data_IF_153548990765
#
_entry.id   IF_153548990765
#
_cell.length_a   1.000
_cell.length_b   1.000
_cell.length_c   1.000
_cell.angle_alpha   90.00
_cell.angle_beta   90.00
_cell.angle_gamma   90.00
#
_symmetry.space_group_name_H-M   'P 1'
#
loop_
_entity.id
_entity.type
_entity.pdbx_description
1 polymer ?
#
# COMPACT_ATOMS: atom_id res chain seq x y z
N UNK A 1 11.40 -1.88 -0.99
CA UNK A 1 10.38 -1.22 -0.36
C UNK A 1 10.57 -1.75 1.28
N UNK A 2 10.24 -3.15 1.60
CA UNK A 2 9.87 -3.25 2.70
C UNK A 2 11.04 -3.26 4.00
N UNK A 3 12.35 -3.21 3.07
CA UNK A 3 13.83 -2.61 4.04
C UNK A 3 13.78 -1.10 4.03
N UNK A 4 12.78 -0.40 3.10
CA UNK A 4 13.29 1.12 3.39
C UNK A 4 11.77 1.22 4.54
N UNK A 5 11.07 1.09 5.18
CA UNK A 5 10.09 0.87 5.56
C UNK A 5 8.58 0.94 4.88
N UNK A 6 8.65 0.45 3.88
CA UNK A 6 6.78 0.75 2.92
C UNK A 6 6.20 -0.89 3.27
N UNK A 7 4.84 -0.76 3.43
CA UNK A 7 4.27 -1.68 3.50
C UNK A 7 3.60 -2.20 2.22
N UNK A 8 4.46 -2.78 1.51
CA UNK A 8 4.59 -3.62 0.47
C UNK A 8 3.81 -4.61 0.26
N UNK A 9 2.73 -5.27 -0.80
CA UNK A 9 1.77 -6.35 -1.18
C UNK A 9 3.14 -7.22 -0.84
N UNK A 10 1.96 -8.30 0.12
CA UNK A 10 3.31 -9.75 0.49
C UNK A 10 3.57 -10.73 -1.02
N UNK A 11 2.96 -10.43 -1.60
CA UNK A 11 2.59 -11.21 -3.08
C UNK A 11 2.08 -10.39 -4.00
N UNK A 12 2.89 -10.20 -5.67
CA UNK A 12 1.95 -9.59 -6.59
C UNK A 12 1.27 -10.15 -6.95
N UNK A 13 -0.22 -10.24 -6.96
CA UNK A 13 -1.29 -11.11 -7.63
C UNK A 13 -1.02 -11.92 -9.27
N UNK A 14 -1.17 -13.16 -9.38
CA UNK A 14 -0.84 -14.19 -10.52
C UNK A 14 -1.37 -13.02 -11.64
N UNK A 15 -0.46 -12.85 -12.78
CA UNK A 15 -0.97 -12.32 -13.94
C UNK A 15 -0.32 -10.46 -14.12
N UNK A 16 0.04 -10.27 -12.57
CA UNK A 16 -0.03 -8.90 -12.56
C UNK A 16 2.04 -8.89 -12.70
N UNK A 17 2.40 -8.20 -13.36
CA UNK A 17 3.47 -7.08 -13.57
C UNK A 17 3.87 -6.09 -13.21
N UNK A 18 4.56 -5.84 -12.01
CA UNK A 18 5.28 -4.33 -11.94
C UNK A 18 5.66 -3.95 -12.98
N UNK A 19 5.56 -2.71 -13.42
CA UNK A 19 6.29 -2.00 -14.68
C UNK A 19 7.08 -0.59 -14.11
N UNK A 20 6.67 -0.40 -12.92
CA UNK A 20 7.25 0.62 -12.34
C UNK A 20 7.37 0.52 -10.85
N UNK A 21 8.24 1.88 -10.09
CA UNK A 21 8.37 1.88 -8.69
C UNK A 21 8.98 2.79 -8.28
N UNK A 22 8.07 4.48 -7.66
CA UNK A 22 8.77 5.70 -8.17
C UNK A 22 8.36 5.74 -6.52
N UNK A 23 9.55 7.25 -5.86
CA UNK A 23 9.59 7.47 -4.58
C UNK A 23 8.81 9.21 -5.17
N UNK A 24 7.61 9.40 -4.93
CA UNK A 24 6.85 10.64 -5.52
C UNK A 24 7.29 11.70 -4.45
N UNK A 25 7.71 11.50 -3.18
CA UNK A 25 8.26 12.20 -2.10
C UNK A 25 8.90 11.11 -1.15
N UNK A 26 9.62 11.99 0.11
CA UNK A 26 9.82 11.34 1.26
C UNK A 26 9.03 9.73 1.97
N UNK A 27 7.62 10.21 2.05
CA UNK A 27 6.42 9.80 2.69
C UNK A 27 5.16 9.28 1.46
N UNK A 28 5.46 9.24 0.67
CA UNK A 28 4.83 8.68 -0.24
C UNK A 28 6.03 7.93 -1.58
N UNK A 29 5.10 6.68 -1.89
CA UNK A 29 5.48 5.73 -2.86
C UNK A 29 5.02 5.08 -4.17
N UNK A 30 4.92 4.87 -5.37
CA UNK A 30 4.19 5.08 -6.18
C UNK A 30 4.16 3.25 -6.89
N UNK A 31 3.76 2.76 -7.42
CA UNK A 31 3.91 1.96 -8.17
C UNK A 31 2.75 1.18 -9.00
N UNK A 32 3.22 1.36 -10.47
CA UNK A 32 2.56 0.93 -11.65
C UNK A 32 2.54 -0.58 -11.49
N UNK A 33 1.22 -1.27 -11.74
CA UNK A 33 1.11 -2.74 -12.47
C UNK A 33 0.39 -2.75 -13.95
N UNK A 34 0.73 -3.48 -14.22
CA UNK A 34 -0.26 -4.20 -15.60
C UNK A 34 -0.69 -5.27 -15.65
N UNK A 35 -1.51 -5.79 -15.69
CA UNK A 35 -2.19 -6.86 -15.71
C UNK A 35 -3.73 -7.34 -16.61
N UNK A 36 -4.25 -8.33 -16.56
CA UNK A 36 -5.00 -8.92 -16.96
C UNK A 36 -6.11 -7.75 -17.12
N UNK A 37 -6.78 -7.30 -16.15
CA UNK A 37 -7.62 -5.91 -16.26
C UNK A 37 -6.87 -4.54 -16.68
N UNK A 38 -5.79 -4.25 -17.37
CA UNK A 38 -4.94 -3.08 -17.35
C UNK A 38 -4.39 -2.89 -17.02
N UNK A 39 -4.11 -1.43 -16.82
CA UNK A 39 -2.99 -0.42 -15.71
C UNK A 39 -3.62 -0.65 -14.61
N UNK A 40 -2.57 -0.74 -13.14
CA UNK A 40 -3.38 -0.26 -11.75
C UNK A 40 -2.21 0.45 -10.88
N UNK A 41 -2.69 1.79 -10.52
CA UNK A 41 -1.77 1.86 -9.93
C UNK A 41 -1.62 1.96 -8.35
N UNK A 42 -0.95 1.50 -7.78
CA UNK A 42 -1.17 1.76 -5.64
C UNK A 42 0.01 2.58 -5.54
N UNK A 43 -0.25 3.36 -4.53
CA UNK A 43 0.02 4.97 -4.28
C UNK A 43 -0.12 4.49 -2.86
N UNK A 44 1.13 3.56 -1.43
CA UNK A 44 1.42 4.04 -0.22
C UNK A 44 1.74 5.36 0.02
N UNK A 45 1.05 6.03 0.91
CA UNK A 45 1.64 7.02 1.92
C UNK A 45 1.62 7.11 3.16
N UNK A 46 2.65 6.83 3.92
CA UNK A 46 2.99 7.26 5.36
C UNK A 46 2.00 7.95 6.17
N UNK A 47 0.73 7.84 7.64
CA UNK A 47 0.37 8.39 7.78
C UNK A 47 -1.12 7.80 8.28
N UNK A 48 -2.47 8.15 8.63
CA UNK A 48 -3.13 7.77 9.29
C UNK A 48 -4.38 8.19 8.17
N UNK A 49 -5.09 7.30 7.68
CA UNK A 49 -6.93 7.72 6.96
C UNK A 49 -7.37 8.60 7.91
N UNK A 50 -8.01 9.65 7.78
CA UNK A 50 -9.20 10.31 7.75
C UNK A 50 -10.35 9.79 7.96
N UNK A 51 -10.60 8.58 9.11
CA UNK A 51 -12.06 8.33 8.91
C UNK A 51 -13.43 8.86 8.45
N UNK A 52 -12.93 10.14 9.15
CA UNK A 52 -14.65 11.37 9.57
C UNK A 52 -14.23 11.75 8.47
N UNK A 53 -13.43 12.57 7.74
CA UNK A 53 -13.86 12.64 6.60
C UNK A 53 -14.18 11.73 5.27
N UNK A 54 -14.56 10.55 5.78
CA UNK A 54 -14.68 9.41 4.64
C UNK A 54 -16.04 9.02 4.94
N UNK A 55 -17.41 9.88 5.91
CA UNK A 55 -18.23 9.74 6.37
C UNK A 55 -19.26 9.88 4.81
N UNK A 56 -20.17 8.57 5.07
CA UNK A 56 -20.94 8.83 3.88
C UNK A 56 -20.15 8.17 2.63
N UNK A 57 -19.30 7.89 2.50
CA UNK A 57 -18.17 6.92 1.58
C UNK A 57 -18.61 5.26 1.25
N UNK A 58 -18.92 4.57 0.36
CA UNK A 58 -19.05 3.42 0.02
C UNK A 58 -18.07 2.75 0.76
N UNK A 59 -18.71 1.62 1.09
CA UNK A 59 -17.40 0.88 1.86
C UNK A 59 -17.41 -0.98 1.58
N UNK A 60 -16.49 -1.46 1.28
CA UNK A 60 -16.16 -2.77 1.04
C UNK A 60 -15.26 -3.58 2.42
N UNK A 61 -16.17 -5.14 2.40
CA UNK A 61 -15.05 -5.33 3.08
C UNK A 61 -14.63 -6.33 2.46
N UNK A 62 -13.06 -6.31 2.76
CA UNK A 62 -12.35 -7.14 1.64
C UNK A 62 -11.01 -7.68 2.88
N UNK A 63 -11.33 -8.86 2.78
CA UNK A 63 -9.99 -9.84 3.63
C UNK A 63 -10.02 -8.81 5.32
N UNK A 64 -10.88 -8.83 5.96
CA UNK A 64 -10.71 -8.32 7.01
C UNK A 64 -10.25 -6.89 7.27
N UNK A 65 -10.00 -6.28 6.28
CA UNK A 65 -10.04 -4.66 5.61
C UNK A 65 -11.62 -3.58 5.21
N UNK A 66 -12.08 -2.65 5.94
CA UNK A 66 -12.88 -1.69 5.35
C UNK A 66 -11.71 -0.94 4.39
N UNK A 67 -11.96 -1.06 3.07
CA UNK A 67 -11.95 -0.24 1.89
C UNK A 67 -13.20 0.50 1.24
N UNK A 68 -12.58 1.82 1.23
CA UNK A 68 -13.39 3.23 1.32
C UNK A 68 -13.19 3.28 -0.50
N UNK A 69 -14.55 3.16 -0.75
CA UNK A 69 -14.49 3.50 -2.63
C UNK A 69 -14.50 4.96 -2.63
N UNK A 70 -13.52 6.21 -3.19
CA UNK A 70 -14.02 7.34 -3.63
C UNK A 70 -14.26 7.50 -4.66
N UNK A 71 -14.12 6.47 -5.46
CA UNK A 71 -14.53 6.63 -7.24
C UNK A 71 -14.87 5.81 -7.72
N UNK A 72 -16.18 4.91 -8.33
CA UNK A 72 -16.73 3.97 -9.38
C UNK A 72 -15.62 3.77 -10.28
N UNK A 73 -15.48 4.66 -11.12
CA UNK A 73 -15.14 4.56 -12.77
C UNK A 73 -14.18 6.27 -13.26
N UNK A 74 -12.68 5.62 -13.10
CA UNK A 74 -12.01 4.99 -12.91
C UNK A 74 -12.34 4.37 -11.20
N UNK A 75 -12.12 3.01 -11.16
CA UNK A 75 -12.24 2.47 -9.72
C UNK A 75 -10.80 3.35 -9.07
N UNK A 76 -11.27 3.94 -7.79
CA UNK A 76 -10.27 4.80 -6.81
C UNK A 76 -11.03 4.43 -5.39
N UNK A 77 -10.09 3.24 -4.95
CA UNK A 77 -10.66 3.21 -3.05
C UNK A 77 -9.36 3.31 -2.25
N UNK A 78 -9.65 3.20 -1.59
CA UNK A 78 -8.59 3.73 -0.02
C UNK A 78 -9.03 3.12 1.34
N UNK A 79 -7.61 2.65 1.56
CA UNK A 79 -8.09 1.83 2.97
C UNK A 79 -6.33 2.12 3.96
N UNK A 80 -6.56 1.75 5.13
CA UNK A 80 -5.27 1.80 6.04
C UNK A 80 -4.67 0.41 6.15
N UNK A 81 -3.57 0.40 6.03
CA UNK A 81 -2.09 -1.01 6.31
C UNK A 81 -1.17 -0.31 6.98
N UNK A 82 -0.98 -0.94 8.59
CA UNK A 82 -0.17 -0.25 9.57
C UNK A 82 -0.09 1.18 9.86
N UNK A 83 1.21 1.73 9.17
CA UNK A 83 1.11 3.38 9.33
C UNK A 83 1.25 3.50 8.20
N UNK A 84 0.58 3.39 7.43
CA UNK A 84 0.52 3.61 5.79
C UNK A 84 -0.67 3.45 4.97
N UNK A 85 -1.75 4.89 4.49
CA UNK A 85 -2.60 4.86 3.79
C UNK A 85 -2.42 4.08 2.17
N UNK A 86 -2.99 2.96 2.01
CA UNK A 86 -3.04 2.52 0.42
C UNK A 86 -4.26 2.85 -0.54
N UNK A 87 -3.61 3.67 -1.83
CA UNK A 87 -4.58 4.50 -2.57
C UNK A 87 -4.51 3.64 -3.69
N UNK A 88 -5.56 2.94 -4.21
CA UNK A 88 -5.14 1.98 -5.77
C UNK A 88 -6.18 2.62 -6.59
N UNK A 89 -5.87 3.33 -7.36
CA UNK A 89 -6.57 3.65 -9.15
C UNK A 89 -6.96 2.44 -9.92
N UNK A 90 -7.66 2.23 -10.67
CA UNK A 90 -7.69 1.08 -11.53
C UNK A 90 -8.41 1.53 -12.73
N UNK A 91 -8.83 0.71 -14.04
CA UNK A 91 -9.52 1.20 -14.66
C UNK A 91 -11.30 0.71 -14.78
N UNK A 92 -10.98 -0.44 -13.94
CA UNK A 92 -12.45 -1.14 -13.30
C UNK A 92 -12.21 -1.27 -12.02
N UNK A 93 -13.22 -1.40 -11.10
CA UNK A 93 -13.67 -2.04 -10.09
C UNK A 93 -14.23 -3.59 -10.60
N UNK A 94 -13.07 -4.98 -9.53
CA UNK A 94 -13.27 -6.05 -9.92
C UNK A 94 -12.95 -6.99 -8.81
N UNK A 95 -13.41 -8.02 -8.66
CA UNK A 95 -12.80 -8.85 -8.07
C UNK A 95 -11.46 -9.48 -8.01
N UNK A 96 -10.50 -9.07 -9.18
CA UNK A 96 -9.06 -9.11 -9.14
C UNK A 96 -8.57 -8.30 -8.42
N UNK A 97 -9.23 -6.81 -8.32
CA UNK A 97 -8.29 -5.66 -7.28
C UNK A 97 -8.92 -5.81 -5.85
N UNK A 98 -9.69 -6.78 -5.76
CA UNK A 98 -10.05 -7.09 -4.38
C UNK A 98 -8.81 -8.56 -3.92
N UNK A 99 -8.73 -9.52 -4.92
CA UNK A 99 -7.21 -10.04 -4.50
C UNK A 99 -6.28 -9.60 -4.56
N UNK A 100 -5.65 -8.15 -4.85
CA UNK A 100 -4.88 -7.12 -4.71
C UNK A 100 -4.37 -6.41 -3.34
N UNK A 101 -5.88 -5.88 -3.07
CA UNK A 101 -6.15 -5.65 -1.83
C UNK A 101 -5.78 -6.36 -0.38
N UNK A 102 -6.27 -7.82 -0.34
CA UNK A 102 -6.43 -8.55 -0.09
C UNK A 102 -4.09 -9.22 0.34
N UNK A 103 -3.54 -8.65 -0.27
CA UNK A 103 -1.97 -8.96 -0.31
C UNK A 103 -1.42 -7.97 0.55
N UNK A 104 -2.32 -6.84 0.81
CA UNK A 104 -1.20 -6.35 2.01
C UNK A 104 -1.88 -6.63 3.28
N UNK A 105 -0.77 -6.16 4.14
CA UNK A 105 -0.40 -7.02 5.53
C UNK A 105 -1.95 -6.36 6.25
N UNK A 106 -2.40 -6.68 7.19
CA UNK A 106 -3.49 -6.37 7.74
C UNK A 106 -3.40 -5.77 9.42
N UNK A 107 -1.50 -5.52 9.49
CA UNK A 107 -0.98 -4.48 10.74
C UNK A 107 -2.11 -3.76 11.12
N UNK A 108 -2.25 -3.32 12.34
CA UNK A 108 -3.11 -2.34 13.08
C UNK A 108 -2.26 -1.32 13.21
N UNK A 109 -2.69 0.02 12.58
CA UNK A 109 -1.58 1.23 13.11
C UNK A 109 -1.25 1.27 14.69
N UNK A 110 0.31 1.10 14.66
CA UNK A 110 0.54 1.22 15.76
C UNK A 110 1.16 2.50 16.36
N UNK A 111 0.25 2.98 17.67
CA UNK A 111 0.22 4.33 17.99
C UNK A 111 2.07 3.95 19.51
N UNK A 112 2.36 3.01 19.12
CA UNK A 112 3.10 2.23 20.01
C UNK A 112 4.84 2.86 19.84
N UNK A 113 4.98 3.62 20.73
CA UNK A 113 6.95 4.34 20.35
C UNK A 113 8.12 3.03 20.22
N UNK A 114 7.74 1.60 20.48
CA UNK A 114 9.10 0.50 20.34
C UNK A 114 8.53 0.53 18.80
N UNK A 115 8.24 0.43 17.87
CA UNK A 115 7.87 0.40 16.70
C UNK A 115 8.81 1.43 16.07
N UNK A 116 9.88 2.07 16.76
CA UNK A 116 10.73 3.54 15.80
C UNK A 116 12.29 2.43 16.28
N UNK A 117 12.06 1.80 17.27
CA UNK A 117 13.60 1.18 17.51
C UNK A 117 14.12 -0.17 16.76
N UNK A 118 13.24 -0.66 16.15
CA UNK A 118 13.40 -2.17 15.68
C UNK A 118 13.89 -1.69 14.10
N UNK A 119 13.59 -0.25 13.39
CA UNK A 119 14.08 0.17 12.04
C UNK A 119 15.09 0.87 12.11
N UNK A 120 15.85 1.11 13.09
CA UNK A 120 17.16 1.57 13.16
C UNK A 120 18.69 1.44 13.18
N UNK A 121 18.28 -0.32 13.77
CA UNK A 121 20.26 -1.08 13.95
C UNK A 121 20.67 -1.65 12.85
N UNK A 122 19.63 -1.81 11.35
CA UNK A 122 20.27 -2.47 10.14
C UNK A 122 21.25 -1.52 9.44
N UNK A 123 21.26 -0.32 9.33
CA UNK A 123 21.90 0.45 8.43
C UNK A 123 23.55 0.99 8.92
N UNK A 124 23.90 0.20 9.83
CA UNK A 124 25.38 0.28 10.03
C UNK A 124 26.44 -0.82 10.13
N UNK A 125 26.26 -1.26 8.85
CA UNK A 125 27.49 -1.92 8.69
C UNK A 125 27.95 -3.02 7.26
N UNK A 126 27.51 -1.79 6.28
CA UNK A 126 28.73 -2.08 4.57
C UNK A 126 29.24 -0.84 4.77
N UNK A 127 30.20 -0.37 5.24
CA UNK A 127 31.05 0.65 5.07
C UNK A 127 32.74 0.15 5.19
N UNK A 128 33.22 -1.16 5.52
CA UNK A 128 34.07 -1.48 5.79
C UNK A 128 34.83 -3.35 5.24
N UNK A 129 34.54 -3.41 4.36
CA UNK A 129 35.61 -4.57 3.54
C UNK A 129 35.53 -4.62 1.76
N UNK A 130 36.32 -3.65 1.24
CA UNK A 130 37.44 -4.15 0.67
C UNK A 130 38.01 -5.34 -0.59
N UNK A 131 38.46 -4.75 -1.61
CA UNK A 131 39.83 -4.59 -1.37
C UNK A 131 39.96 -2.90 -1.77
#
# INVERSE_FOLDING_TARGET
>A
MRAHGWTAPTQVPVGWSVTAVRFLDETTLEVDLVGPLGTLVVTERHGRLDTDALSGTERNFVADRTVYVLCATPWHAAWQSGDTVVEVVAATGSGDVEKLVAQFPLDAYDEGVPARITRGWGTMTQTLAQP
#
